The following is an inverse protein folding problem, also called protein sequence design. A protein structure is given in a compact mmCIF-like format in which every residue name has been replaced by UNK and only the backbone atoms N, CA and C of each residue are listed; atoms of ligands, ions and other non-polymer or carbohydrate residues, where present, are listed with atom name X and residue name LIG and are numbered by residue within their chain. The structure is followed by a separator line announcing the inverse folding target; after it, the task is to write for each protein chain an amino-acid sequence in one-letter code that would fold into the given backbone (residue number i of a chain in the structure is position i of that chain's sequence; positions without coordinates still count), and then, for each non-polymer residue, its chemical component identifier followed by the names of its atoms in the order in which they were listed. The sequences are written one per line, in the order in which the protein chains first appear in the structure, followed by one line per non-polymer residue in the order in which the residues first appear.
data_IF_914337346912
#
_entry.id   IF_914337346912
#
_cell.length_a   1.000
_cell.length_b   1.000
_cell.length_c   1.000
_cell.angle_alpha   90.00
_cell.angle_beta   90.00
_cell.angle_gamma   90.00
#
_symmetry.space_group_name_H-M   'P 1'
#
loop_
_entity.id
_entity.type
_entity.pdbx_description
1 polymer ?
#
# COMPACT_ATOMS: atom_id res chain seq x y z
N UNK A 1 2.03 -10.38 3.81
CA UNK A 1 2.22 -9.62 4.95
C UNK A 1 1.18 -10.28 6.45
N UNK A 2 0.05 -9.86 5.95
CA UNK A 2 -0.69 -10.12 7.01
C UNK A 2 -1.57 -11.69 7.27
N UNK A 3 -0.93 -12.34 7.85
CA UNK A 3 -1.73 -14.08 7.47
C UNK A 3 -2.88 -13.97 8.63
N UNK A 4 -3.69 -12.94 9.39
CA UNK A 4 -4.82 -13.23 10.02
C UNK A 4 -6.11 -12.42 9.13
N UNK A 5 -7.24 -12.68 10.00
CA UNK A 5 -8.23 -11.38 10.09
C UNK A 5 -8.26 -10.34 9.73
N UNK A 6 -8.52 -9.56 8.92
CA UNK A 6 -8.19 -8.14 9.30
C UNK A 6 -8.99 -7.60 8.05
N UNK A 7 -10.33 -7.89 7.75
CA UNK A 7 -11.39 -7.02 6.95
C UNK A 7 -10.32 -6.56 5.50
N UNK A 8 -8.91 -7.62 5.01
CA UNK A 8 -8.31 -7.83 4.17
C UNK A 8 -8.93 -8.40 2.59
N UNK A 9 -10.03 -9.13 2.68
CA UNK A 9 -10.34 -9.91 2.05
C UNK A 9 -11.06 -9.11 0.33
N UNK A 10 -11.25 -9.73 -0.22
CA UNK A 10 -11.27 -9.27 -1.66
C UNK A 10 -10.11 -9.06 -2.68
N UNK A 11 -9.82 -7.77 -2.35
CA UNK A 11 -8.80 -7.33 -3.52
C UNK A 11 -8.17 -6.26 -2.81
N UNK A 12 -6.90 -6.88 -1.72
CA UNK A 12 -6.08 -6.12 -0.88
C UNK A 12 -5.11 -5.04 -1.85
N UNK A 13 -4.56 -3.92 -1.29
CA UNK A 13 -3.61 -3.35 -2.64
C UNK A 13 -2.20 -4.04 -2.13
N UNK A 14 -1.60 -4.47 -0.60
CA UNK A 14 -0.54 -5.11 -0.76
C UNK A 14 -0.19 -6.55 -1.61
N UNK A 15 -1.61 -7.37 -1.68
CA UNK A 15 -1.88 -8.42 -2.81
C UNK A 15 -1.23 -7.65 -4.24
N UNK A 16 -2.47 -6.96 -4.88
CA UNK A 16 -2.46 -6.13 -6.33
C UNK A 16 -1.04 -5.43 -6.15
N UNK A 17 -0.34 -4.91 -5.45
CA UNK A 17 0.77 -4.13 -6.05
C UNK A 17 1.99 -5.41 -6.03
N UNK A 18 2.11 -6.08 -4.95
CA UNK A 18 3.14 -8.00 -5.23
C UNK A 18 2.74 -8.32 -6.58
N UNK A 19 1.29 -8.37 -7.02
CA UNK A 19 1.11 -9.50 -7.90
C UNK A 19 1.39 -8.38 -9.42
N UNK A 20 1.45 -7.00 -9.09
CA UNK A 20 2.06 -6.39 -10.22
C UNK A 20 3.52 -6.26 -10.75
N UNK A 21 4.24 -5.60 -9.56
CA UNK A 21 5.82 -5.81 -9.13
C UNK A 21 6.40 -7.64 -9.76
N UNK A 22 5.49 -9.30 -9.46
CA UNK A 22 5.99 -10.26 -9.74
C UNK A 22 5.48 -10.53 -11.05
N UNK A 23 4.38 -9.70 -11.69
CA UNK A 23 4.26 -9.94 -13.56
C UNK A 23 5.39 -9.38 -14.12
N UNK A 24 5.63 -8.19 -13.68
CA UNK A 24 7.10 -7.59 -14.30
C UNK A 24 8.15 -8.39 -14.09
N UNK A 25 8.66 -8.83 -13.31
CA UNK A 25 9.86 -9.60 -12.78
C UNK A 25 9.49 -10.31 -13.58
N UNK A 26 8.50 -11.21 -13.87
CA UNK A 26 8.13 -12.45 -14.34
C UNK A 26 8.58 -12.01 -16.04
N UNK A 27 8.14 -11.11 -16.78
CA UNK A 27 8.52 -10.32 -18.10
C UNK A 27 10.08 -10.23 -17.85
N UNK A 28 10.82 -9.71 -17.23
CA UNK A 28 12.14 -9.35 -17.59
C UNK A 28 13.09 -10.93 -17.10
N UNK A 29 12.67 -11.64 -16.62
CA UNK A 29 12.70 -13.24 -16.75
C UNK A 29 12.66 -14.27 -17.37
N UNK A 30 11.40 -13.97 -18.22
CA UNK A 30 11.24 -15.10 -19.80
C UNK A 30 12.37 -14.76 -20.35
N UNK A 31 12.40 -16.12 -20.96
CA UNK A 31 13.74 -16.28 -22.27
C UNK A 31 12.98 -15.65 -23.72
N UNK A 32 13.78 -15.47 -24.98
CA UNK A 32 13.18 -15.27 -26.04
C UNK A 32 12.44 -16.55 -26.76
N UNK A 33 12.63 -17.52 -26.08
CA UNK A 33 12.01 -18.67 -26.56
C UNK A 33 10.51 -18.81 -26.15
N UNK A 34 10.06 -18.13 -25.27
CA UNK A 34 9.09 -17.87 -24.25
C UNK A 34 7.59 -17.89 -25.22
N UNK A 35 6.51 -19.07 -24.69
CA UNK A 35 5.26 -18.59 -25.56
C UNK A 35 4.54 -17.11 -25.58
N UNK A 36 4.60 -16.56 -26.74
CA UNK A 36 4.77 -15.51 -27.37
C UNK A 36 3.05 -14.85 -26.69
N UNK A 37 2.28 -15.57 -26.90
CA UNK A 37 0.90 -15.80 -26.25
C UNK A 37 0.99 -15.59 -24.27
N UNK A 38 1.47 -15.61 -23.53
CA UNK A 38 2.12 -15.95 -22.05
C UNK A 38 2.67 -14.12 -22.55
N UNK A 39 3.62 -14.62 -22.66
CA UNK A 39 4.09 -13.01 -22.58
C UNK A 39 3.10 -11.55 -23.05
N UNK A 40 1.99 -11.82 -24.12
CA UNK A 40 1.04 -11.47 -24.26
C UNK A 40 0.25 -11.20 -23.10
N UNK A 41 -0.44 -11.88 -22.87
CA UNK A 41 -1.36 -12.07 -21.21
C UNK A 41 -0.94 -11.42 -20.33
N UNK A 42 0.26 -11.77 -19.95
CA UNK A 42 0.75 -10.77 -18.82
C UNK A 42 0.88 -9.16 -18.89
N UNK A 43 1.57 -8.66 -19.92
CA UNK A 43 1.39 -7.50 -20.46
C UNK A 43 0.05 -6.86 -20.55
N UNK A 44 -0.89 -7.43 -21.20
CA UNK A 44 -2.11 -7.07 -20.95
C UNK A 44 -2.72 -7.16 -19.42
N UNK A 45 -2.26 -7.97 -19.13
CA UNK A 45 -2.37 -7.78 -17.42
C UNK A 45 -2.36 -6.80 -16.52
N UNK A 46 -0.82 -6.37 -16.87
CA UNK A 46 -0.03 -5.25 -16.34
C UNK A 46 -0.69 -4.10 -16.53
N UNK A 47 -1.26 -3.87 -18.07
CA UNK A 47 -1.80 -2.43 -18.70
C UNK A 47 -3.40 -2.84 -17.70
N UNK A 48 -3.94 -4.00 -17.54
CA UNK A 48 -5.66 -3.97 -16.70
C UNK A 48 -5.12 -3.60 -15.97
N UNK A 49 -3.91 -3.81 -14.99
CA UNK A 49 -4.02 -3.71 -13.43
C UNK A 49 -3.91 -2.35 -13.08
N UNK A 50 -2.66 -1.66 -13.52
CA UNK A 50 -2.44 -0.26 -13.38
C UNK A 50 -3.77 0.68 -13.98
N UNK A 51 -4.01 0.84 -15.19
CA UNK A 51 -5.25 1.23 -15.33
C UNK A 51 -6.45 1.17 -14.22
N UNK A 52 -6.35 0.10 -13.53
CA UNK A 52 -6.72 -0.40 -12.44
C UNK A 52 -6.84 0.39 -10.68
N UNK A 53 -5.91 0.25 -10.93
CA UNK A 53 -5.38 1.17 -9.69
C UNK A 53 -4.96 2.29 -9.78
N UNK A 54 -4.62 2.95 -10.85
CA UNK A 54 -4.68 4.57 -10.53
C UNK A 54 -5.55 4.84 -11.19
N UNK A 55 -6.94 4.23 -11.53
CA UNK A 55 -7.89 4.83 -11.86
C UNK A 55 -9.40 4.90 -10.42
N UNK A 56 -8.97 3.66 -9.79
CA UNK A 56 -10.11 3.28 -7.90
C UNK A 56 -9.80 3.20 -7.16
N UNK A 57 -8.36 2.90 -6.81
CA UNK A 57 -7.75 2.95 -5.34
C UNK A 57 -6.70 4.54 -4.96
N UNK A 58 -6.24 5.05 -6.40
CA UNK A 58 -5.72 6.39 -5.87
C UNK A 58 -6.59 7.18 -5.29
N UNK A 59 -6.28 8.08 -4.39
CA UNK A 59 -7.17 8.88 -3.67
C UNK A 59 -6.10 9.83 -2.86
N UNK A 60 -6.95 11.27 -3.18
CA UNK A 60 -5.91 12.09 -2.93
C UNK A 60 -7.24 13.27 -2.32
N UNK A 61 -7.25 14.66 -1.84
CA UNK A 61 -8.10 15.74 -1.41
C UNK A 61 -9.27 15.45 -2.49
N UNK A 62 -9.02 16.03 -3.87
CA UNK A 62 -9.78 16.28 -4.74
C UNK A 62 -10.61 14.37 -4.78
N UNK A 63 -10.48 13.34 -5.10
CA UNK A 63 -10.86 12.39 -5.23
C UNK A 63 -11.70 11.88 -4.05
N UNK A 64 -11.16 11.96 -2.66
CA UNK A 64 -12.19 12.31 -1.72
C UNK A 64 -13.50 12.98 -1.69
N UNK A 65 -12.97 13.88 -1.99
CA UNK A 65 -14.45 15.29 -2.28
C UNK A 65 -15.11 14.87 -3.38
N UNK A 66 -14.67 14.15 -4.79
CA UNK A 66 -15.47 13.95 -5.29
C UNK A 66 -16.22 12.63 -5.15
N UNK A 67 -15.31 11.42 -4.42
CA UNK A 67 -16.15 10.15 -3.27
C UNK A 67 -17.30 10.25 -2.46
N UNK A 68 -17.38 11.93 -1.78
CA UNK A 68 -18.18 12.26 -1.02
C UNK A 68 -19.32 12.48 -1.80
N UNK A 69 -19.45 13.08 -2.71
CA UNK A 69 -20.38 13.66 -3.98
C UNK A 69 -21.08 12.61 -4.79
N UNK A 70 -20.83 11.30 -4.68
CA UNK A 70 -21.30 10.78 -5.77
C UNK A 70 -22.56 10.50 -5.15
N UNK A 71 -23.57 10.30 -6.30
CA UNK A 71 -24.76 9.42 -6.22
C UNK A 71 -24.76 7.89 -6.40
N UNK A 72 -25.92 7.27 -5.16
CA UNK A 72 -25.99 6.09 -5.35
C UNK A 72 -26.96 5.51 -6.50
N UNK A 73 -26.78 4.61 -6.82
CA UNK A 73 -28.06 3.68 -7.63
C UNK A 73 -27.56 4.12 -8.96
N UNK A 74 -26.37 4.18 -9.48
CA UNK A 74 -25.91 4.83 -11.31
C UNK A 74 -25.62 3.52 -12.01
N UNK A 75 -27.19 3.17 -12.42
CA UNK A 75 -27.00 1.92 -13.22
C UNK A 75 -26.45 2.50 -14.46
N UNK A 76 -25.60 2.94 -15.48
CA UNK A 76 -25.20 2.96 -16.79
C UNK A 76 -23.63 2.29 -16.51
N UNK A 77 -22.85 2.45 -17.83
CA UNK A 77 -21.86 2.43 -18.96
C UNK A 77 -20.75 3.47 -18.06
N UNK A 78 -21.68 4.31 -18.18
CA UNK A 78 -21.37 5.73 -17.91
C UNK A 78 -20.88 6.45 -16.58
N UNK A 79 -21.55 5.59 -15.55
CA UNK A 79 -21.68 5.70 -13.72
C UNK A 79 -20.50 6.19 -13.35
N UNK A 80 -20.09 7.15 -12.97
CA UNK A 80 -18.93 7.50 -11.72
C UNK A 80 -18.94 7.07 -10.75
N UNK A 81 -20.02 6.61 -10.12
CA UNK A 81 -19.99 5.87 -8.78
C UNK A 81 -20.08 4.15 -9.79
N UNK A 82 -18.95 3.66 -9.88
CA UNK A 82 -19.14 2.55 -10.91
C UNK A 82 -18.77 1.42 -9.90
N UNK A 83 -18.42 1.52 -8.39
CA UNK A 83 -18.65 0.30 -7.46
C UNK A 83 -19.97 0.51 -6.42
N UNK A 84 -20.74 1.12 -6.61
CA UNK A 84 -21.65 1.83 -5.81
C UNK A 84 -21.66 2.21 -4.43
N UNK A 85 -20.14 2.79 -4.28
CA UNK A 85 -19.95 3.25 -2.79
C UNK A 85 -21.17 4.03 -2.42
N UNK A 86 -21.70 4.19 -0.76
CA UNK A 86 -22.35 5.04 -0.31
C UNK A 86 -21.57 6.31 0.58
N UNK A 87 -22.08 7.38 0.03
CA UNK A 87 -21.20 8.34 0.84
C UNK A 87 -21.00 8.84 2.29
N UNK A 88 -22.40 7.84 2.90
CA UNK A 88 -22.56 8.39 4.35
C UNK A 88 -21.56 6.81 4.72
N UNK A 89 -20.76 5.79 4.38
CA UNK A 89 -20.15 4.87 4.48
C UNK A 89 -18.74 5.23 4.73
N UNK A 90 -18.42 6.70 4.40
CA UNK A 90 -16.91 7.31 4.35
C UNK A 90 -16.77 7.17 5.70
N UNK A 91 -15.88 6.74 6.52
CA UNK A 91 -15.16 7.05 7.82
C UNK A 91 -14.77 8.51 8.41
N UNK A 92 -15.44 9.39 9.12
CA UNK A 92 -15.16 10.09 9.41
C UNK A 92 -13.67 10.81 9.49
N UNK A 93 -12.87 10.14 10.14
CA UNK A 93 -11.53 10.19 10.49
C UNK A 93 -10.56 10.37 9.06
N UNK A 94 -10.98 10.14 7.83
CA UNK A 94 -10.47 10.10 6.67
C UNK A 94 -9.94 11.39 6.24
N UNK A 95 -11.45 12.50 6.83
CA UNK A 95 -11.60 13.91 6.22
C UNK A 95 -10.51 14.69 7.30
N UNK A 96 -9.82 14.59 8.42
CA UNK A 96 -9.02 14.79 9.02
C UNK A 96 -7.76 14.29 8.61
N UNK A 97 -7.80 13.21 8.29
CA UNK A 97 -6.26 12.26 7.62
C UNK A 97 -5.65 12.86 6.19
N UNK A 98 -6.98 13.10 5.49
CA UNK A 98 -5.99 13.70 4.02
C UNK A 98 -5.82 15.10 4.47
N UNK A 99 -4.17 15.17 4.33
CA UNK A 99 -3.68 16.28 3.86
C UNK A 99 -4.25 17.32 2.47
N UNK A 100 -3.95 18.34 2.43
CA UNK A 100 -4.37 19.17 0.93
C UNK A 100 -2.93 18.98 0.33
N UNK A 101 -2.12 18.51 0.26
CA UNK A 101 -0.71 17.96 -0.12
C UNK A 101 -0.62 16.62 -0.50
N UNK A 102 -0.60 15.51 -0.81
CA UNK A 102 -0.32 14.24 -0.78
C UNK A 102 -1.79 13.48 -1.46
N UNK A 103 -1.08 12.05 -1.28
CA UNK A 103 -2.32 11.15 -1.52
C UNK A 103 -1.79 9.91 -0.95
N UNK A 104 -2.54 8.88 -1.74
CA UNK A 104 -2.24 7.10 -1.52
C UNK A 104 -3.09 6.14 -2.16
N UNK A 105 -2.84 5.17 -2.39
CA UNK A 105 -3.79 3.55 -2.57
C UNK A 105 -4.37 3.00 -1.45
N UNK A 106 -5.33 3.24 -1.50
CA UNK A 106 -6.24 2.77 -0.21
C UNK A 106 -6.17 1.06 -0.34
N UNK A 107 -6.63 0.55 0.65
CA UNK A 107 -6.42 -0.62 1.30
C UNK A 107 -7.23 -1.85 0.18
N UNK A 108 -8.66 -1.34 -0.10
CA UNK A 108 -8.80 -2.48 -0.77
C UNK A 108 -10.24 -1.52 -1.67
N UNK A 109 -10.85 -2.20 -2.79
CA UNK A 109 -12.00 -1.86 -3.44
C UNK A 109 -12.56 -3.32 -3.87
N UNK A 110 -14.02 -3.04 -3.57
CA UNK A 110 -15.05 -3.99 -4.18
C UNK A 110 -16.64 -3.60 -4.35
N UNK A 111 -16.91 -4.65 -4.54
CA UNK A 111 -18.66 -4.20 -4.99
C UNK A 111 -19.43 -3.59 -3.80
N UNK A 112 -19.85 -2.06 -3.84
CA UNK A 112 -20.34 -1.55 -2.54
C UNK A 112 -19.31 -1.37 -1.34
N UNK A 113 -18.40 -1.16 -1.07
CA UNK A 113 -17.00 -1.09 -0.23
C UNK A 113 -16.09 -0.61 -0.83
N UNK A 114 -15.44 0.43 -0.25
CA UNK A 114 -13.90 0.64 -0.02
C UNK A 114 -13.52 0.82 1.13
N UNK A 115 -11.97 0.18 1.39
CA UNK A 115 -11.25 -0.04 2.27
C UNK A 115 -10.40 1.47 2.68
N UNK A 116 -11.02 2.50 2.76
CA UNK A 116 -10.18 3.69 3.01
C UNK A 116 -9.30 3.82 3.55
N UNK A 117 -8.40 2.67 4.72
CA UNK A 117 -7.02 2.63 5.28
C UNK A 117 -6.23 2.44 4.32
N UNK A 118 -5.07 3.13 5.44
CA UNK A 118 -3.67 3.50 4.18
C UNK A 118 -3.12 1.90 4.68
N UNK A 119 -2.21 1.49 3.92
CA UNK A 119 -1.30 0.26 4.09
C UNK A 119 0.03 0.54 3.40
N UNK A 120 1.02 0.41 3.83
CA UNK A 120 2.40 0.64 4.04
C UNK A 120 2.93 -0.12 2.68
N UNK A 121 3.05 -1.13 2.83
CA UNK A 121 3.47 -2.33 1.95
C UNK A 121 3.09 -2.28 0.47
N UNK A 122 1.77 -1.91 0.69
CA UNK A 122 1.11 -1.93 -0.80
C UNK A 122 1.42 -0.41 -1.63
N UNK A 123 1.55 0.86 -0.58
CA UNK A 123 1.97 2.14 -1.43
C UNK A 123 3.55 1.90 -1.75
N UNK A 124 4.37 1.55 -0.63
CA UNK A 124 6.07 1.51 -1.24
C UNK A 124 6.19 0.33 -2.12
N UNK A 125 5.48 -0.86 -2.39
CA UNK A 125 6.39 -1.75 -3.34
C UNK A 125 4.94 -1.12 -4.43
N UNK A 126 4.29 0.01 -4.51
CA UNK A 126 3.44 0.76 -5.97
C UNK A 126 4.63 1.07 -6.35
N UNK A 127 5.43 2.52 -5.28
CA UNK A 127 6.23 2.43 -5.83
C UNK A 127 7.55 2.07 -6.43
N UNK A 128 8.31 0.88 -5.38
CA UNK A 128 9.12 0.16 -6.32
C UNK A 128 9.03 -0.88 -7.49
N UNK A 129 7.59 -0.95 -7.25
CA UNK A 129 7.36 -1.75 -9.04
C UNK A 129 6.99 -0.72 -9.81
N UNK A 130 7.06 0.39 -9.75
CA UNK A 130 6.89 1.50 -10.88
C UNK A 130 5.24 1.37 -11.14
N UNK A 131 4.83 1.42 -10.00
CA UNK A 131 2.85 1.22 -10.44
C UNK A 131 2.61 2.64 -10.08
N UNK A 132 3.01 3.14 -8.89
CA UNK A 132 2.85 4.62 -8.89
C UNK A 132 3.41 5.69 -9.86
N UNK A 133 2.61 6.38 -10.23
CA UNK A 133 3.36 7.50 -11.28
C UNK A 133 4.26 8.46 -10.63
N UNK A 134 4.88 9.16 -10.83
CA UNK A 134 6.36 10.05 -10.24
C UNK A 134 5.30 11.08 -9.23
N UNK A 135 4.51 11.54 -9.71
CA UNK A 135 3.65 12.79 -9.30
C UNK A 135 2.82 11.61 -7.97
N UNK A 136 2.16 10.51 -8.46
CA UNK A 136 1.73 9.21 -7.13
C UNK A 136 2.82 9.21 -6.03
N UNK A 137 3.80 8.93 -6.15
CA UNK A 137 4.91 8.70 -5.47
C UNK A 137 5.44 9.57 -4.51
N UNK A 138 5.48 10.74 -5.37
CA UNK A 138 5.84 11.97 -4.30
C UNK A 138 4.50 12.42 -3.36
N UNK A 139 3.58 12.19 -4.17
CA UNK A 139 2.43 12.55 -3.31
C UNK A 139 2.10 11.23 -1.86
N UNK A 140 2.32 10.43 -2.26
CA UNK A 140 2.92 9.35 -1.11
C UNK A 140 3.47 9.95 -0.09
N UNK A 141 4.86 10.31 -0.64
CA UNK A 141 6.03 10.78 0.31
C UNK A 141 5.45 11.98 0.97
N UNK A 142 5.03 12.84 0.57
CA UNK A 142 4.35 14.01 1.12
C UNK A 142 3.34 13.63 2.06
N UNK A 143 2.87 12.98 1.90
CA UNK A 143 1.48 12.02 2.83
C UNK A 143 2.19 11.80 3.81
N UNK A 144 3.18 11.08 3.84
CA UNK A 144 3.98 10.61 5.11
C UNK A 144 4.85 11.60 5.61
N UNK A 145 5.18 12.95 5.17
CA UNK A 145 5.65 14.05 5.85
C UNK A 145 4.75 14.95 6.29
N UNK A 146 3.85 14.74 5.81
CA UNK A 146 2.44 15.57 6.53
C UNK A 146 1.61 15.29 7.71
N UNK A 147 1.87 13.29 8.01
CA UNK A 147 1.28 12.25 8.57
C UNK A 147 2.15 11.95 9.52
N UNK A 148 3.43 12.31 9.87
CA UNK A 148 4.53 11.63 10.45
C UNK A 148 4.08 10.97 11.73
N UNK A 149 3.77 11.47 12.91
CA UNK A 149 3.37 11.05 13.86
C UNK A 149 2.15 10.01 13.70
N UNK A 150 1.45 10.49 12.83
CA UNK A 150 0.22 9.62 12.51
C UNK A 150 0.63 8.02 11.80
N UNK A 151 1.92 8.37 11.21
CA UNK A 151 2.36 7.15 10.37
C UNK A 151 3.66 6.15 10.59
N UNK A 152 4.15 6.91 11.23
CA UNK A 152 5.64 6.64 12.06
C UNK A 152 5.46 7.06 13.83
N UNK A 153 5.62 8.50 14.26
CA UNK A 153 5.64 8.53 15.88
C UNK A 153 7.12 8.31 15.94
N UNK A 154 7.35 7.60 17.44
CA UNK A 154 8.23 7.30 17.61
C UNK A 154 9.16 5.81 17.15
N UNK A 155 8.29 5.01 16.06
CA UNK A 155 8.69 4.18 15.79
C UNK A 155 8.09 3.83 14.71
N UNK A 156 9.41 3.71 13.40
CA UNK A 156 8.70 3.27 11.92
C UNK A 156 8.82 1.82 12.07
N UNK A 157 7.87 0.99 11.01
CA UNK A 157 6.39 2.07 10.03
C UNK A 157 5.43 1.32 10.61
N UNK A 158 4.06 1.83 10.96
CA UNK A 158 2.73 1.82 11.08
C UNK A 158 2.16 0.55 9.74
N UNK A 159 1.97 -0.26 10.49
CA UNK A 159 1.48 -1.59 8.30
C UNK A 159 0.24 -1.14 8.09
N UNK A 160 -0.67 -0.25 8.23
CA UNK A 160 -1.68 0.31 8.34
C UNK A 160 -2.44 0.96 9.05
N UNK A 161 -3.03 2.49 8.70
CA UNK A 161 -3.90 3.45 9.76
C UNK A 161 -5.39 3.72 9.01
N UNK A 162 -5.90 4.06 10.04
CA UNK A 162 -5.84 3.87 11.37
C UNK A 162 -5.67 2.57 11.94
N UNK A 163 -5.39 2.29 13.29
CA UNK A 163 -6.06 0.86 13.74
C UNK A 163 -7.36 1.00 14.11
N UNK A 164 -7.99 -0.30 13.70
CA UNK A 164 -9.42 -0.75 14.29
C UNK A 164 -10.03 -0.47 15.58
N UNK A 165 -10.68 0.10 16.40
CA UNK A 165 -10.91 0.22 17.27
C UNK A 165 -12.90 -0.15 17.78
N UNK A 166 -12.32 -0.63 19.07
CA UNK A 166 -14.11 -1.22 19.82
C UNK A 166 -14.81 -2.55 18.41
N UNK A 167 -15.78 -1.98 18.12
CA UNK A 167 -16.77 -3.05 17.49
C UNK A 167 -16.28 -4.17 16.15
N UNK A 168 -15.41 -2.95 15.26
CA UNK A 168 -15.06 -3.22 14.08
C UNK A 168 -13.69 -3.63 14.48
N UNK A 169 -12.74 -4.02 15.41
CA UNK A 169 -11.76 -4.28 15.73
C UNK A 169 -12.24 -6.42 16.34
N UNK A 170 -13.39 -6.23 16.89
CA UNK A 170 -13.88 -7.48 17.18
C UNK A 170 -14.73 -8.06 16.26
N UNK A 171 -15.60 -7.04 14.99
CA UNK A 171 -16.44 -8.26 14.02
C UNK A 171 -15.29 -8.61 13.00
N UNK A 172 -14.29 -7.80 12.77
CA UNK A 172 -13.73 -7.32 11.32
C UNK A 172 -11.98 -8.08 11.53
N UNK A 173 -11.39 -8.54 12.84
CA UNK A 173 -10.02 -8.93 13.38
C UNK A 173 -10.58 -10.51 13.91
N UNK A 174 -11.79 -10.54 14.52
CA UNK A 174 -11.72 -11.70 15.56
C UNK A 174 -10.91 -11.48 16.85
N UNK A 175 -10.51 -9.80 17.16
CA UNK A 175 -9.84 -9.45 18.52
C UNK A 175 -8.18 -10.24 18.25
N UNK A 176 -7.34 -9.84 17.44
CA UNK A 176 -6.17 -10.20 16.19
C UNK A 176 -5.14 -9.05 17.02
N UNK A 177 -3.56 -9.46 17.41
CA UNK A 177 -2.79 -8.03 18.03
C UNK A 177 -1.59 -7.95 17.60
N UNK A 178 -1.24 -7.93 16.16
CA UNK A 178 0.16 -8.28 15.64
C UNK A 178 0.26 -8.16 14.13
N UNK A 179 0.97 -6.71 14.28
CA UNK A 179 1.43 -6.40 12.39
C UNK A 179 2.31 -4.87 12.55
N UNK A 180 3.61 -5.07 11.58
CA UNK A 180 4.80 -3.86 12.03
C UNK A 180 5.20 -4.31 10.02
N UNK A 181 6.02 -2.83 9.67
CA UNK A 181 6.22 -3.01 8.08
C UNK A 181 7.80 -2.14 7.94
N UNK A 182 8.24 -1.86 6.49
CA UNK A 182 8.93 -1.45 5.88
C UNK A 182 8.63 -1.13 4.37
N UNK A 183 9.54 0.32 3.47
CA UNK A 183 10.93 1.42 3.95
C UNK A 183 10.17 2.35 3.35
N UNK A 184 10.75 3.63 3.72
CA UNK A 184 10.65 5.16 2.78
C UNK A 184 11.79 5.60 1.52
N UNK A 185 11.16 6.48 0.63
CA UNK A 185 12.06 6.40 -0.46
C UNK A 185 12.58 7.95 -0.38
N UNK A 186 12.33 8.74 0.32
CA UNK A 186 13.30 10.29 0.30
C UNK A 186 14.57 9.78 1.39
N UNK A 187 15.97 10.24 0.72
CA UNK A 187 17.12 9.79 2.11
C UNK A 187 16.95 10.21 3.48
N UNK A 188 16.27 11.30 3.47
CA UNK A 188 16.06 12.73 4.50
C UNK A 188 14.78 11.91 5.21
N UNK A 189 13.64 10.86 5.29
CA UNK A 189 12.93 10.60 5.95
C UNK A 189 13.30 9.62 6.12
N UNK A 190 14.20 8.67 5.39
CA UNK A 190 14.67 7.14 5.60
C UNK A 190 15.93 7.55 6.82
N UNK A 191 16.72 8.52 7.25
CA UNK A 191 17.67 8.95 7.49
C UNK A 191 16.65 9.15 9.63
N UNK A 192 15.98 10.37 9.34
CA UNK A 192 15.00 10.58 10.85
C UNK A 192 14.36 9.14 10.88
N UNK A 193 13.98 8.55 10.58
CA UNK A 193 13.20 7.02 10.76
C UNK A 193 14.51 5.95 10.80
N UNK A 194 15.72 5.71 10.57
CA UNK A 194 16.80 4.84 11.29
C UNK A 194 16.98 6.06 12.61
N UNK A 195 17.65 7.18 12.98
CA UNK A 195 18.02 7.92 13.70
C UNK A 195 16.41 7.45 14.82
N UNK A 196 15.58 7.22 14.98
CA UNK A 196 14.69 6.70 15.40
C UNK A 196 14.85 5.84 16.22
N UNK A 197 14.75 4.86 15.22
CA UNK A 197 15.31 3.37 15.62
C UNK A 197 16.60 3.14 16.33
N UNK A 198 17.62 3.39 15.76
CA UNK A 198 18.83 3.60 16.64
C UNK A 198 18.95 3.71 18.09
N UNK A 199 17.94 4.52 18.28
CA UNK A 199 17.76 5.04 19.93
C UNK A 199 17.44 4.03 20.98
N UNK A 200 16.45 2.75 20.13
CA UNK A 200 15.79 2.02 20.85
C UNK A 200 15.76 0.48 20.66
N UNK A 201 15.80 0.03 19.44
CA UNK A 201 15.70 -0.76 18.73
C UNK A 201 16.73 -1.73 19.24
N UNK A 202 18.20 -1.49 19.63
CA UNK A 202 19.02 -2.30 20.34
C UNK A 202 18.63 -2.60 21.28
N UNK A 203 18.57 -1.68 22.11
CA UNK A 203 18.00 -1.77 23.71
C UNK A 203 16.93 -2.38 24.27
N UNK A 204 15.67 -2.60 23.11
CA UNK A 204 14.66 -3.53 23.81
C UNK A 204 15.06 -4.64 22.98
N UNK A 205 15.88 -5.51 22.48
CA UNK A 205 16.51 -6.44 22.08
C UNK A 205 15.86 -6.99 20.85
N UNK A 206 15.54 -6.05 19.73
CA UNK A 206 15.05 -5.84 18.16
C UNK A 206 13.76 -7.13 18.60
N UNK A 207 12.70 -6.85 18.67
CA UNK A 207 11.46 -6.81 18.91
C UNK A 207 10.67 -6.99 17.41
N UNK A 208 9.87 -7.93 17.80
CA UNK A 208 8.98 -8.37 16.04
C UNK A 208 8.14 -7.16 15.24
N UNK A 209 8.02 -6.40 16.93
CA UNK A 209 6.60 -5.25 16.73
C UNK A 209 6.58 -4.77 17.81
N UNK A 210 5.61 -3.33 17.47
CA UNK A 210 5.72 -1.94 18.76
C UNK A 210 3.94 -1.86 18.76
N UNK A 211 3.33 -1.27 20.16
CA UNK A 211 2.43 -1.38 19.93
C UNK A 211 2.08 0.17 21.02
N UNK A 212 0.99 0.57 20.42
CA UNK A 212 0.35 1.98 21.03
C UNK A 212 0.25 3.19 19.53
N UNK A 213 -0.71 4.20 19.60
CA UNK A 213 -1.06 5.15 18.62
C UNK A 213 0.34 5.61 18.48
N UNK A 214 1.70 5.41 18.99
CA UNK A 214 2.64 6.25 18.57
C UNK A 214 4.28 5.25 18.59
N UNK A 215 3.83 3.99 18.95
CA UNK A 215 4.77 2.65 18.78
C UNK A 215 5.83 2.89 20.04
N UNK A 216 4.98 3.52 21.19
CA UNK A 216 5.54 3.45 22.51
C UNK A 216 6.14 2.19 23.54
N UNK A 217 5.42 0.79 23.29
CA UNK A 217 5.55 0.43 24.01
C UNK A 217 5.94 -1.03 23.01
N UNK A 218 6.75 -2.37 23.86
CA UNK A 218 7.21 -3.20 22.88
C UNK A 218 6.12 -4.40 22.61
N UNK A 219 5.58 -4.65 21.76
CA UNK A 219 4.22 -5.60 21.53
C UNK A 219 3.96 -6.54 22.27
N UNK A 220 2.85 -6.71 22.52
CA UNK A 220 2.00 -7.40 24.05
C UNK A 220 2.48 -9.26 23.71
N UNK A 221 2.88 -9.07 22.69
CA UNK A 221 3.39 -10.77 22.33
C UNK A 221 4.62 -10.77 21.78
N UNK A 222 5.79 -9.95 21.37
CA UNK A 222 6.66 -9.57 20.44
C UNK A 222 7.69 -9.95 20.78
N UNK A 223 8.28 -11.32 20.26
CA UNK A 223 9.53 -11.77 19.90
C UNK A 223 10.83 -11.02 19.86
N UNK A 224 11.56 -10.90 20.74
CA UNK A 224 12.81 -10.70 21.10
C UNK A 224 13.85 -11.33 20.02
N UNK A 225 14.68 -10.59 19.47
CA UNK A 225 16.06 -10.74 18.21
C UNK A 225 15.13 -11.22 17.04
N UNK A 226 13.89 -10.82 16.19
CA UNK A 226 12.93 -10.95 15.17
C UNK A 226 14.12 -10.97 14.57
N UNK A 227 14.29 -11.93 13.12
CA UNK A 227 15.25 -11.83 12.29
C UNK A 227 15.21 -11.10 11.33
N UNK A 228 13.73 -10.44 10.89
CA UNK A 228 13.07 -9.77 10.13
C UNK A 228 13.19 -8.15 10.38
N UNK A 229 13.53 -7.82 11.84
CA UNK A 229 13.89 -6.56 12.03
C UNK A 229 15.18 -6.67 12.62
N UNK A 230 16.41 -7.27 12.52
CA UNK A 230 18.07 -7.02 12.60
C UNK A 230 18.00 -6.97 11.31
N UNK A 231 17.42 -8.00 9.88
CA UNK A 231 17.52 -8.02 8.20
C UNK A 231 17.26 -6.25 8.22
N UNK A 232 15.76 -6.20 8.07
CA UNK A 232 15.43 -5.03 7.83
C UNK A 232 16.04 -3.41 8.16
N UNK A 233 16.48 -3.17 9.36
CA UNK A 233 17.54 -2.32 9.92
C UNK A 233 18.95 -2.41 8.75
N UNK A 234 19.48 -3.40 9.27
CA UNK A 234 20.54 -3.24 8.28
C UNK A 234 20.80 -3.34 6.77
N UNK A 235 19.30 -3.73 6.21
CA UNK A 235 19.31 -3.41 4.91
C UNK A 235 18.93 -1.84 4.72
N UNK A 236 17.82 -1.35 5.78
CA UNK A 236 17.97 -0.15 5.55
C UNK A 236 19.45 0.66 5.28
N UNK A 237 20.26 0.55 6.43
CA UNK A 237 21.21 1.20 6.48
C UNK A 237 22.07 0.96 5.12
N UNK A 238 22.48 -0.23 4.83
CA UNK A 238 22.87 -0.69 3.81
C UNK A 238 22.35 -0.11 2.35
N UNK A 239 21.44 0.25 2.26
CA UNK A 239 20.48 0.83 1.01
C UNK A 239 20.60 2.88 1.12
N UNK A 240 20.77 3.14 2.71
CA UNK A 240 21.29 4.83 3.04
C UNK A 240 22.66 4.95 2.71
N UNK A 241 23.95 4.03 2.84
CA UNK A 241 25.20 4.08 3.02
C UNK A 241 24.93 3.90 1.59
N UNK A 242 24.88 3.00 0.60
CA UNK A 242 24.89 2.89 -0.88
C UNK A 242 23.49 2.92 -1.36
N UNK A 243 23.43 3.96 -1.92
CA UNK A 243 21.74 4.10 -3.13
C UNK A 243 21.92 2.91 -4.03
N UNK A 244 22.88 2.45 -4.54
CA UNK A 244 23.32 2.08 -5.97
C UNK A 244 22.52 0.24 -5.94
N UNK A 245 22.41 -0.36 -4.51
CA UNK A 245 21.70 -1.38 -4.54
C UNK A 245 20.09 -1.37 -4.60
N UNK A 246 19.55 -0.18 -4.45
CA UNK A 246 18.01 -0.05 -4.77
C UNK A 246 17.74 -0.92 -6.44
N UNK A 247 18.72 -0.48 -7.20
CA UNK A 247 18.58 -1.17 -8.22
C UNK A 247 18.40 -3.20 -8.43
N UNK A 248 18.33 -3.55 -7.29
CA UNK A 248 18.52 -4.99 -6.93
C UNK A 248 16.61 -5.57 -6.54
N UNK A 249 15.96 -4.76 -6.23
CA UNK A 249 14.84 -4.30 -5.79
C UNK A 249 13.60 -3.35 -6.40
N UNK A 250 14.21 -2.39 -6.84
CA UNK A 250 13.00 -1.24 -7.82
C UNK A 250 13.16 -1.80 -9.18
N UNK A 251 11.96 -1.69 -9.85
CA UNK A 251 11.99 -1.11 -11.22
C UNK A 251 11.82 0.12 -11.36
N UNK A 252 12.39 0.20 -12.96
CA UNK A 252 12.62 1.53 -13.56
C UNK A 252 11.34 1.75 -14.41
N UNK A 253 10.62 3.09 -14.86
CA UNK A 253 9.65 2.93 -15.18
C UNK A 253 9.82 2.93 -16.97
N UNK A 254 9.27 1.93 -17.54
CA UNK A 254 9.64 1.49 -18.75
C UNK A 254 8.44 1.64 -19.43
N UNK A 255 7.40 2.83 -19.41
CA UNK A 255 6.07 3.40 -20.14
C UNK A 255 4.90 2.86 -20.25
N UNK A 256 5.02 1.19 -20.20
CA UNK A 256 3.93 0.54 -20.21
C UNK A 256 2.71 1.20 -19.36
N UNK A 257 3.17 1.56 -18.06
CA UNK A 257 1.99 2.50 -17.42
C UNK A 257 1.40 3.58 -17.98
N UNK A 258 1.88 3.96 -19.47
CA UNK A 258 1.19 5.04 -19.80
C UNK A 258 0.54 4.91 -21.45
N UNK A 259 -0.85 3.77 -20.61
CA UNK A 259 -1.70 3.11 -22.04
C UNK A 259 -2.88 3.78 -21.66
N UNK A 260 -4.15 4.30 -22.62
CA UNK A 260 -4.93 3.87 -22.83
C UNK A 260 -6.12 3.48 -22.58
N UNK A 261 -7.18 4.09 -21.77
CA UNK A 261 -8.52 3.06 -21.20
C UNK A 261 -8.86 1.70 -21.65
N UNK A 262 -8.48 0.53 -20.90
CA UNK A 262 -8.55 -0.36 -21.67
C UNK A 262 -10.35 -1.67 -21.88
N UNK A 263 -10.12 -1.98 -23.11
CA UNK A 263 -11.46 -2.14 -23.19
C UNK A 263 -11.67 -3.59 -22.49
N UNK A 264 -12.58 -3.56 -21.49
CA UNK A 264 -12.96 -3.79 -20.34
C UNK A 264 -14.32 -4.86 -20.46
N UNK A 265 -13.62 -6.09 -21.26
CA UNK A 265 -14.81 -7.27 -21.54
C UNK A 265 -15.38 -7.75 -20.28
N UNK A 266 -16.29 -8.27 -19.65
CA UNK A 266 -16.42 -9.09 -18.57
C UNK A 266 -15.77 -10.67 -19.09
N UNK A 267 -15.73 -10.96 -17.81
CA UNK A 267 -14.65 -12.33 -18.10
C UNK A 267 -16.19 -13.44 -17.81
N UNK A 268 -16.01 -14.18 -18.78
CA UNK A 268 -17.48 -15.25 -18.45
C UNK A 268 -16.70 -15.90 -17.30
N UNK A 269 -16.79 -16.13 -16.17
CA UNK A 269 -16.79 -16.81 -15.30
C UNK A 269 -17.35 -17.15 -14.53
N UNK A 270 -18.73 -17.67 -14.93
CA UNK A 270 -19.33 -18.83 -14.37
C UNK A 270 -19.84 -19.54 -14.96
N UNK A 271 -19.75 -21.07 -15.31
CA UNK A 271 -20.41 -22.00 -15.51
C UNK A 271 -22.31 -21.91 -15.08
#
# INVERSE_FOLDING_TARGET
MIDRRMGIYGYPIEIQALFFMAMRCALSMLKQDSDADFVNHITKRIQALSYHLHSYYWLDFQRLNDIYRYKTEEYSQTALNKFNVIPESIPDWIFDFMPSRGGYFIGNVSPARMDFRWFCLGNFIAILSSLATGEQAEAILDLVEERWEELIGEMPLKICYPAMENQEWQIVTGCDPKNTSVKLGRPHLARRAMELMERRLAKDEFPEYYDGKAGRYVGKQARKYQTWSVAGYLVAKMLLDDPSHLRIIALEDDGHSRSRAPCLKRSNSCP
#
